data_IF_644686578559
#
_entry.id   IF_644686578559
#
_cell.length_a   1.000
_cell.length_b   1.000
_cell.length_c   1.000
_cell.angle_alpha   90.00
_cell.angle_beta   90.00
_cell.angle_gamma   90.00
#
_symmetry.space_group_name_H-M   'P 1'
#
loop_
_entity.id
_entity.type
_entity.pdbx_description
1 polymer ?
#
# COMPACT_ATOMS: atom_id res chain seq x y z
N UNK A 1 -4.60 -5.59 6.66
CA UNK A 1 -3.65 -4.57 5.28
C UNK A 1 -2.45 -3.91 5.90
N UNK A 2 -2.37 -2.85 7.07
CA UNK A 2 -0.74 -2.64 7.18
C UNK A 2 0.04 -2.91 7.68
N UNK A 3 0.10 -4.34 8.13
CA UNK A 3 1.65 -4.83 8.42
C UNK A 3 1.65 -5.71 7.09
N UNK A 4 0.99 -5.79 6.62
CA UNK A 4 1.17 -7.00 4.94
C UNK A 4 1.75 -5.73 4.18
N UNK A 5 1.22 -4.43 4.21
CA UNK A 5 1.98 -3.58 3.35
C UNK A 5 3.34 -3.04 3.63
N UNK A 6 3.68 -3.04 5.29
CA UNK A 6 5.09 -2.67 5.81
C UNK A 6 5.76 -3.63 5.25
N UNK A 7 5.44 -5.13 4.92
CA UNK A 7 5.92 -6.73 4.57
C UNK A 7 6.56 -6.13 3.40
N UNK A 8 5.83 -5.67 2.45
CA UNK A 8 5.20 -5.29 1.16
C UNK A 8 6.12 -3.94 0.88
N UNK A 9 7.05 -3.74 1.48
CA UNK A 9 7.84 -2.19 1.97
C UNK A 9 7.04 -0.99 1.46
N UNK A 10 5.65 -1.10 1.76
CA UNK A 10 4.48 0.21 1.90
C UNK A 10 4.44 0.80 3.07
N UNK A 11 4.81 2.28 3.20
CA UNK A 11 4.71 2.66 4.36
C UNK A 11 3.07 3.85 3.81
N UNK A 12 1.86 3.40 4.90
CA UNK A 12 0.58 3.98 4.31
C UNK A 12 0.04 3.95 5.93
N UNK A 13 -0.94 4.78 5.69
CA UNK A 13 -1.82 5.19 6.98
C UNK A 13 -2.96 5.08 6.81
N UNK A 14 -4.08 4.06 7.30
CA UNK A 14 -5.17 3.47 7.46
C UNK A 14 -6.04 4.49 8.51
N UNK A 15 -7.13 5.24 7.94
CA UNK A 15 -8.05 6.22 8.33
C UNK A 15 -9.36 5.96 8.36
N UNK A 16 -9.69 4.86 9.76
CA UNK A 16 -11.25 4.09 9.23
C UNK A 16 -11.10 2.73 8.25
N UNK A 17 -11.89 3.26 7.26
CA UNK A 17 -12.28 2.18 6.01
C UNK A 17 -11.49 2.76 5.01
N UNK A 18 -10.85 4.11 4.97
CA UNK A 18 -10.04 4.44 3.82
C UNK A 18 -8.45 4.23 4.15
N UNK A 19 -7.52 4.79 3.48
CA UNK A 19 -5.90 4.39 2.93
C UNK A 19 -5.78 5.90 2.59
N UNK A 20 -4.56 6.42 3.10
CA UNK A 20 -4.29 7.64 2.68
C UNK A 20 -2.50 7.13 1.80
N UNK A 21 -2.22 8.13 1.05
CA UNK A 21 -0.90 7.70 0.47
C UNK A 21 -0.61 9.01 0.33
N UNK A 22 0.91 9.72 0.89
CA UNK A 22 1.03 11.30 0.83
C UNK A 22 3.04 10.71 0.97
N UNK A 23 3.22 10.41 -0.40
CA UNK A 23 4.75 10.16 -0.90
C UNK A 23 4.93 11.57 -0.83
N UNK A 24 6.39 11.52 -1.34
CA UNK A 24 7.62 12.56 -1.37
C UNK A 24 7.02 13.13 -2.31
N UNK A 25 7.49 14.75 -2.64
CA UNK A 25 6.80 15.17 -3.67
C UNK A 25 7.94 14.89 -5.19
N UNK A 26 8.68 14.65 -4.95
CA UNK A 26 9.90 14.08 -6.13
C UNK A 26 10.02 12.84 -6.28
N UNK A 27 8.43 12.07 -6.03
CA UNK A 27 8.06 10.59 -6.51
C UNK A 27 8.24 10.65 -7.60
N UNK A 28 8.79 9.71 -8.73
CA UNK A 28 8.65 9.35 -10.01
C UNK A 28 6.96 9.07 -10.28
N UNK A 29 7.03 8.57 -11.99
CA UNK A 29 5.68 8.33 -12.01
C UNK A 29 5.75 6.73 -12.05
N UNK A 30 7.05 6.20 -12.39
CA UNK A 30 6.90 4.71 -12.03
C UNK A 30 7.08 4.15 -10.67
N UNK A 31 8.10 5.27 -9.73
CA UNK A 31 7.71 5.23 -8.21
C UNK A 31 6.41 4.73 -7.66
N UNK A 32 5.63 5.31 -8.28
CA UNK A 32 4.16 5.91 -8.26
C UNK A 32 3.44 4.18 -8.41
N UNK A 33 3.66 3.74 -9.87
CA UNK A 33 3.42 2.54 -10.33
C UNK A 33 4.03 1.30 -9.18
N UNK A 34 4.96 1.38 -9.08
CA UNK A 34 5.81 0.51 -8.10
C UNK A 34 4.80 0.46 -6.28
N UNK A 35 4.63 1.53 -6.27
CA UNK A 35 4.08 2.04 -4.96
C UNK A 35 2.50 1.26 -4.60
N UNK A 36 1.86 1.36 -6.08
CA UNK A 36 0.36 1.23 -6.32
C UNK A 36 0.42 -0.33 -6.52
N UNK A 37 1.42 -1.22 -6.82
CA UNK A 37 1.95 -2.31 -7.26
C UNK A 37 1.74 -3.45 -6.43
N UNK A 38 2.99 -2.59 -5.05
CA UNK A 38 3.44 -3.45 -3.60
C UNK A 38 2.18 -3.32 -3.30
N UNK A 39 1.14 -2.17 -2.38
CA UNK A 39 0.13 -2.26 -1.80
C UNK A 39 -1.00 -3.09 -2.39
N UNK A 40 -0.99 -3.43 -3.74
CA UNK A 40 -2.14 -4.53 -4.58
C UNK A 40 -1.85 -5.49 -3.95
N UNK A 41 -0.20 -5.97 -3.94
CA UNK A 41 -0.15 -7.39 -3.14
C UNK A 41 -0.76 -7.64 -2.06
N UNK A 42 -0.45 -6.63 -0.88
CA UNK A 42 -0.70 -6.38 0.06
C UNK A 42 -2.17 -6.40 1.01
N UNK A 43 -2.95 -5.91 -0.18
CA UNK A 43 -4.59 -5.87 -0.32
C UNK A 43 -5.28 -7.33 -0.59
N UNK A 44 -4.22 -7.78 -2.14
CA UNK A 44 -4.90 -9.15 -1.96
C UNK A 44 -4.50 -10.23 -0.95
N UNK A 45 -3.57 -9.65 -0.24
CA UNK A 45 -3.07 -11.29 0.60
C UNK A 45 -4.20 -10.65 1.55
N UNK A 46 -4.08 -9.71 2.24
CA UNK A 46 -5.21 -9.43 3.28
C UNK A 46 -6.63 -9.80 3.03
N UNK A 47 -7.03 -9.94 1.86
CA UNK A 47 -8.45 -10.50 1.59
C UNK A 47 -8.54 -11.73 1.46
N UNK A 48 -7.38 -12.31 1.12
CA UNK A 48 -7.57 -13.49 0.80
C UNK A 48 -7.40 -14.07 2.34
N UNK A 49 -7.03 -14.00 3.73
CA UNK A 49 -7.19 -14.12 5.07
C UNK A 49 -8.53 -14.06 5.26
N UNK A 50 -9.58 -13.30 4.86
CA UNK A 50 -10.73 -12.99 5.07
C UNK A 50 -12.19 -14.14 4.59
N UNK A 51 -10.97 -15.09 3.46
CA UNK A 51 -12.09 -15.50 2.98
C UNK A 51 -11.94 -17.24 3.04
#
# INVERSE_FOLDING_TARGET
VVAKAQAHGVILRAMGDAIAFSPPLVISAEEIGELLRRFGQALDEAHGDLR
#
